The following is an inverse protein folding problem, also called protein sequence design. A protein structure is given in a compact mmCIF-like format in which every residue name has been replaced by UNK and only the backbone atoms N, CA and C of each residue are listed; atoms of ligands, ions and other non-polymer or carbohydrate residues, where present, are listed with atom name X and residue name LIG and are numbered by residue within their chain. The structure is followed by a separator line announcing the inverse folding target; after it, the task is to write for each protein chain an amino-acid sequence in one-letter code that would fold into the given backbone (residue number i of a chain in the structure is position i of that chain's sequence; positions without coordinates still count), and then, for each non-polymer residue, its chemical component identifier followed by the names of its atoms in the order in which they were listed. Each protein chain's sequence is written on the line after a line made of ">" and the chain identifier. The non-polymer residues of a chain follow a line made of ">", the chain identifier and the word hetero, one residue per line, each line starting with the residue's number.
data_IF_840345776840
#
_entry.id   IF_840345776840
#
_cell.length_a   1.000
_cell.length_b   1.000
_cell.length_c   1.000
_cell.angle_alpha   90.00
_cell.angle_beta   90.00
_cell.angle_gamma   90.00
#
_symmetry.space_group_name_H-M   'P 1'
#
loop_
_entity.id
_entity.type
_entity.pdbx_description
1 polymer ?
#
# COMPACT_ATOMS: atom_id res chain seq x y z
N UNK A 1 -1.98 18.57 3.10
CA UNK A 1 -0.22 17.78 3.56
C UNK A 1 0.02 17.50 4.67
N UNK A 2 0.08 16.68 5.05
CA UNK A 2 0.17 15.91 6.72
C UNK A 2 1.70 15.98 6.94
N UNK A 3 2.13 14.71 6.11
CA UNK A 3 3.28 14.53 6.81
C UNK A 3 3.83 13.72 5.39
N UNK A 4 5.39 13.85 4.81
CA UNK A 4 5.76 13.23 4.06
C UNK A 4 6.91 11.92 4.98
N UNK A 5 6.95 10.92 4.44
CA UNK A 5 8.50 10.07 4.35
C UNK A 5 9.27 9.42 3.34
N UNK A 6 10.74 9.95 3.59
CA UNK A 6 11.30 9.98 2.58
C UNK A 6 11.88 8.63 2.48
N UNK A 7 12.28 7.35 1.19
CA UNK A 7 13.07 6.20 2.05
C UNK A 7 14.71 6.17 1.80
N UNK A 8 15.20 5.22 2.14
CA UNK A 8 16.88 5.73 2.27
C UNK A 8 16.75 4.83 3.12
N UNK A 9 17.09 3.21 2.44
CA UNK A 9 17.35 1.63 3.02
C UNK A 9 16.07 1.57 3.67
N UNK A 10 15.45 2.21 3.67
CA UNK A 10 14.33 2.01 4.84
C UNK A 10 13.81 0.66 4.65
N UNK A 11 13.31 -0.26 5.79
CA UNK A 11 12.49 -1.47 5.74
C UNK A 11 10.97 -1.39 6.04
N UNK A 12 11.10 -0.22 6.54
CA UNK A 12 9.18 0.01 6.79
C UNK A 12 8.97 1.74 6.78
N UNK A 13 8.23 1.92 6.46
CA UNK A 13 7.68 3.46 6.62
C UNK A 13 6.48 3.51 7.16
N UNK A 14 5.95 3.39 8.57
CA UNK A 14 5.07 3.97 9.28
C UNK A 14 4.83 4.99 9.58
N UNK A 15 3.40 5.43 9.71
CA UNK A 15 2.48 6.77 10.32
C UNK A 15 1.87 6.45 11.16
N UNK A 16 2.06 6.81 12.21
CA UNK A 16 1.27 6.22 13.35
C UNK A 16 0.91 7.55 14.20
N UNK A 17 -0.46 7.37 14.15
CA UNK A 17 -0.99 9.04 15.12
C UNK A 17 -0.34 9.35 16.01
N UNK A 18 -0.51 10.68 16.25
CA UNK A 18 0.14 11.51 17.09
C UNK A 18 1.62 11.44 17.27
N UNK A 19 2.15 10.57 16.47
CA UNK A 19 3.58 10.81 15.99
C UNK A 19 4.07 11.52 15.02
N UNK A 20 5.95 12.15 15.00
CA UNK A 20 6.30 13.33 14.42
C UNK A 20 4.97 13.62 13.17
N UNK A 21 4.08 14.81 13.78
CA UNK A 21 3.05 15.50 13.18
C UNK A 21 2.04 14.60 12.32
N UNK A 22 1.97 13.16 12.51
CA UNK A 22 0.83 12.25 11.95
C UNK A 22 -0.25 12.60 12.64
N UNK A 23 -1.86 12.65 11.67
CA UNK A 23 -2.60 12.60 12.04
C UNK A 23 -3.58 11.84 11.60
N UNK A 24 -4.23 10.60 12.02
CA UNK A 24 -4.60 9.29 11.69
C UNK A 24 -6.23 9.23 12.78
N UNK A 25 -6.66 10.56 13.20
CA UNK A 25 -8.10 10.75 14.25
C UNK A 25 -9.14 11.39 13.44
N UNK A 26 -9.75 11.49 13.86
CA UNK A 26 -11.35 12.34 13.51
C UNK A 26 -11.27 13.49 12.88
N UNK A 27 -10.40 14.07 12.93
CA UNK A 27 -9.91 15.60 12.04
C UNK A 27 -10.51 15.43 10.55
N UNK A 28 -10.33 14.54 10.04
CA UNK A 28 -10.16 14.11 8.29
C UNK A 28 -11.31 12.85 8.71
N UNK A 29 -12.20 12.91 7.76
CA UNK A 29 -13.19 11.90 7.11
C UNK A 29 -12.58 10.71 6.09
N UNK A 30 -11.66 11.48 5.97
CA UNK A 30 -10.68 10.70 4.61
C UNK A 30 -9.02 11.29 4.49
N UNK A 31 -8.50 9.99 4.35
CA UNK A 31 -7.09 10.32 5.01
C UNK A 31 -6.17 9.55 3.03
N UNK A 32 -5.39 10.53 2.45
CA UNK A 32 -4.71 10.13 1.02
C UNK A 32 -3.40 9.72 1.30
N UNK A 33 -2.76 8.28 0.93
CA UNK A 33 -1.30 8.23 0.87
C UNK A 33 -1.04 8.34 -0.45
N UNK A 34 -0.35 9.02 -0.91
CA UNK A 34 0.43 9.28 -2.71
C UNK A 34 1.71 8.44 -1.92
N UNK A 35 1.68 7.70 -3.21
CA UNK A 35 3.23 6.87 -3.53
C UNK A 35 3.72 7.44 -4.67
N UNK A 36 5.28 8.08 -4.57
CA UNK A 36 5.77 8.63 -5.60
C UNK A 36 7.44 8.05 -5.47
N UNK A 37 7.74 7.09 -6.62
CA UNK A 37 8.94 6.72 -7.42
C UNK A 37 9.50 5.38 -6.12
N UNK A 38 8.51 4.80 -5.69
CA UNK A 38 8.43 3.68 -4.89
C UNK A 38 9.97 2.41 -5.57
N UNK A 39 10.68 2.52 -4.67
CA UNK A 39 11.75 1.45 -5.30
C UNK A 39 12.47 0.69 -4.44
N UNK A 40 12.27 -0.70 -5.00
CA UNK A 40 13.03 -1.76 -3.92
C UNK A 40 14.46 -2.10 -3.51
N UNK A 41 15.07 -2.43 -2.81
CA UNK A 41 16.28 -2.80 -2.86
C UNK A 41 16.60 -4.27 -3.20
N UNK A 42 15.29 -5.43 -3.15
CA UNK A 42 15.44 -6.16 -3.94
C UNK A 42 14.10 -6.80 -4.70
N UNK A 43 13.86 -7.15 -5.80
CA UNK A 43 12.52 -7.37 -6.60
C UNK A 43 11.49 -8.23 -5.86
N UNK A 44 10.87 -7.50 -5.43
CA UNK A 44 10.02 -7.83 -4.42
C UNK A 44 8.51 -6.94 -4.34
N UNK A 45 7.40 -6.91 -3.52
CA UNK A 45 5.89 -6.74 -3.60
C UNK A 45 5.58 -5.61 -2.55
N UNK A 46 5.68 -4.14 -3.39
CA UNK A 46 5.11 -3.28 -2.28
C UNK A 46 3.65 -3.54 -1.57
N UNK A 47 3.51 -3.55 -0.36
CA UNK A 47 2.10 -3.95 0.33
C UNK A 47 2.14 -2.48 1.47
N UNK A 48 1.47 -2.73 2.19
CA UNK A 48 0.69 -2.06 3.53
C UNK A 48 -0.27 -3.13 4.31
N UNK A 49 -0.13 -2.63 5.86
CA UNK A 49 -1.29 -2.89 6.66
C UNK A 49 -1.44 -2.03 7.35
N UNK A 50 -2.64 -2.24 8.65
CA UNK A 50 -3.22 -1.48 9.63
C UNK A 50 -2.72 -1.60 11.00
N UNK A 51 -3.08 -1.01 11.83
CA UNK A 51 -2.70 -1.22 13.48
C UNK A 51 -3.81 -0.67 14.13
N UNK A 52 -3.81 -1.08 15.37
CA UNK A 52 -4.90 -0.73 16.72
C UNK A 52 -4.43 -0.67 17.54
N UNK A 53 -3.30 -0.39 17.73
CA UNK A 53 -2.27 -0.49 18.96
C UNK A 53 -0.74 0.19 18.86
N UNK A 54 -1.01 1.01 18.17
CA UNK A 54 -0.48 2.44 18.28
C UNK A 54 0.94 2.27 17.29
N UNK A 55 1.02 0.87 16.36
CA UNK A 55 2.04 0.80 15.80
C UNK A 55 2.45 -0.68 16.04
N UNK A 56 2.31 -0.91 17.15
CA UNK A 56 3.11 -1.84 18.17
C UNK A 56 2.88 -3.04 16.79
N UNK A 57 1.42 -3.63 16.49
CA UNK A 57 1.56 -4.85 15.85
C UNK A 57 0.78 -4.20 14.24
N UNK A 58 1.14 -5.04 13.25
CA UNK A 58 0.00 -4.88 11.80
C UNK A 58 -0.04 -5.94 11.76
N UNK A 59 -0.78 -6.38 11.98
CA UNK A 59 -2.14 -7.36 11.45
C UNK A 59 -3.73 -7.71 11.71
N UNK A 60 -4.23 -6.63 11.34
CA UNK A 60 -5.48 -6.18 10.83
C UNK A 60 -6.07 -7.24 10.41
N UNK A 61 -7.18 -7.71 10.19
CA UNK A 61 -8.06 -8.65 9.50
C UNK A 61 -8.19 -7.98 8.41
N UNK A 62 -8.07 -8.49 7.06
CA UNK A 62 -9.16 -7.73 6.27
C UNK A 62 -9.32 -8.68 5.12
N UNK A 63 -10.40 -7.56 4.39
CA UNK A 63 -10.97 -8.48 3.15
C UNK A 63 -10.94 -7.79 1.99
N UNK A 64 -10.23 -8.10 1.06
CA UNK A 64 -10.02 -7.18 -0.28
C UNK A 64 -10.23 -7.94 -1.48
N UNK A 65 -10.51 -7.12 -2.99
CA UNK A 65 -10.61 -7.69 -4.00
C UNK A 65 -8.90 -7.27 -4.71
N UNK A 66 -8.78 -7.48 -5.78
CA UNK A 66 -7.55 -7.10 -6.01
C UNK A 66 -7.28 -7.28 -8.08
N UNK A 67 -8.19 -6.57 -8.72
CA UNK A 67 -7.45 -7.30 -10.30
C UNK A 67 -6.46 -5.87 -10.86
N UNK A 68 -5.84 -6.41 -11.83
CA UNK A 68 -4.85 -5.51 -12.85
C UNK A 68 -5.44 -5.48 -14.29
N UNK A 69 -4.25 -4.51 -14.70
CA UNK A 69 -4.28 -4.17 -16.06
C UNK A 69 -2.78 -4.37 -16.80
N UNK A 70 -2.24 -4.81 -17.40
CA UNK A 70 -1.53 -4.88 -17.84
C UNK A 70 -0.83 -4.55 -19.18
N UNK A 71 0.30 -4.55 -20.20
CA UNK A 71 0.59 -4.13 -21.60
C UNK A 71 2.44 -4.21 -21.46
N UNK A 72 3.01 -4.87 -22.09
CA UNK A 72 4.32 -5.26 -22.58
C UNK A 72 4.75 -4.46 -23.66
N UNK A 73 6.11 -3.62 -23.50
CA UNK A 73 7.02 -2.53 -24.23
C UNK A 73 6.60 -3.29 -25.89
N UNK A 74 7.19 -4.46 -25.87
CA UNK A 74 6.99 -5.09 -26.90
C UNK A 74 5.51 -5.24 -28.29
N UNK A 75 4.78 -4.70 -27.45
CA UNK A 75 2.88 -4.52 -28.28
C UNK A 75 2.61 -6.10 -28.15
N UNK A 76 3.32 -7.16 -27.48
CA UNK A 76 2.84 -8.77 -27.68
C UNK A 76 2.08 -9.69 -26.39
N UNK A 77 1.52 -8.56 -25.46
CA UNK A 77 0.92 -9.31 -24.53
C UNK A 77 -0.24 -8.13 -23.80
N UNK A 78 -1.46 -8.34 -23.16
CA UNK A 78 -2.34 -7.80 -22.64
C UNK A 78 -3.26 -8.39 -21.95
N UNK A 79 -3.16 -8.00 -20.34
CA UNK A 79 -4.07 -8.60 -19.37
C UNK A 79 -4.98 -7.56 -18.78
N UNK A 80 -6.14 -8.30 -18.21
CA UNK A 80 -7.26 -7.86 -17.28
C UNK A 80 -7.56 -8.65 -16.74
N UNK A 81 -7.53 -8.89 -15.77
CA UNK A 81 -7.25 -10.24 -14.63
C UNK A 81 -7.81 -9.52 -13.53
N UNK A 82 -8.61 -11.02 -12.99
CA UNK A 82 -8.84 -10.81 -11.33
C UNK A 82 -7.67 -11.67 -10.76
N UNK A 83 -6.79 -10.90 -9.96
CA UNK A 83 -6.05 -11.76 -9.10
C UNK A 83 -6.30 -12.25 -8.26
N UNK A 84 -6.82 -13.22 -7.40
CA UNK A 84 -7.21 -14.05 -6.63
C UNK A 84 -6.10 -14.73 -5.28
N UNK A 85 -4.82 -14.61 -6.19
CA UNK A 85 -3.35 -14.87 -5.19
C UNK A 85 -3.03 -13.72 -4.41
N UNK A 86 -3.87 -12.39 -5.12
CA UNK A 86 -3.27 -11.46 -4.27
C UNK A 86 -4.25 -10.06 -3.26
N UNK A 87 -5.56 -10.55 -3.67
CA UNK A 87 -6.70 -10.40 -2.05
C UNK A 87 -6.41 -11.18 -1.14
N UNK A 88 -7.40 -10.78 0.42
CA UNK A 88 -7.42 -11.28 1.29
C UNK A 88 -8.77 -11.31 1.65
N UNK A 89 -8.78 -12.90 2.46
CA UNK A 89 -10.39 -13.40 2.71
C UNK A 89 -10.33 -12.99 4.45
N UNK A 90 -10.59 -12.62 5.18
CA UNK A 90 -10.28 -12.24 6.75
C UNK A 90 -8.32 -12.35 6.75
N UNK A 91 -7.80 -12.22 6.37
CA UNK A 91 -6.53 -12.05 6.14
C UNK A 91 -5.73 -11.48 7.15
N UNK A 92 -4.89 -11.85 8.11
CA UNK A 92 -4.12 -10.63 9.25
C UNK A 92 -2.64 -10.71 8.15
N UNK A 93 -2.28 -11.08 6.73
CA UNK A 93 -1.05 -10.31 6.40
C UNK A 93 -1.21 -9.26 5.68
N UNK A 94 -0.18 -8.49 5.43
CA UNK A 94 -0.02 -7.59 4.42
C UNK A 94 -0.53 -7.54 3.01
N UNK A 95 -1.51 -6.29 3.14
CA UNK A 95 -2.46 -6.30 1.35
C UNK A 95 -1.65 -5.79 0.21
N UNK A 96 -1.25 -6.33 -0.40
CA UNK A 96 -0.31 -6.41 -1.59
C UNK A 96 -0.75 -4.76 -2.57
N UNK A 97 0.41 -4.22 -2.80
CA UNK A 97 -0.08 -2.96 -3.70
C UNK A 97 0.65 -2.84 -5.05
N UNK A 98 1.42 -3.71 -5.65
CA UNK A 98 1.97 -3.78 -6.68
C UNK A 98 2.53 -4.89 -6.92
N UNK A 99 2.51 -5.37 -7.96
CA UNK A 99 3.46 -6.48 -8.68
C UNK A 99 4.94 -6.49 -7.95
N UNK A 100 5.76 -7.26 -8.35
CA UNK A 100 6.98 -7.15 -8.35
C UNK A 100 7.76 -6.38 -8.95
N UNK A 101 8.11 -5.49 -8.41
CA UNK A 101 8.86 -3.96 -9.23
C UNK A 101 10.81 -4.75 -9.25
N UNK A 102 11.45 -4.59 -9.93
CA UNK A 102 12.56 -4.97 -10.12
C UNK A 102 13.51 -3.93 -9.69
N UNK A 103 15.09 -4.17 -9.36
CA UNK A 103 16.00 -3.33 -8.86
C UNK A 103 16.95 -2.70 -9.76
N UNK A 104 16.28 -2.66 -11.26
CA UNK A 104 16.53 -2.02 -12.12
C UNK A 104 16.27 -0.73 -11.93
N UNK A 105 17.46 0.50 -12.16
CA UNK A 105 17.50 1.78 -12.07
C UNK A 105 16.13 2.89 -11.78
N UNK A 106 15.67 2.26 -13.20
CA UNK A 106 14.12 3.11 -14.00
C UNK A 106 13.41 2.24 -13.53
N UNK A 107 12.90 1.40 -12.75
CA UNK A 107 12.06 0.75 -12.07
C UNK A 107 11.76 0.91 -11.20
N UNK A 108 10.32 1.66 -10.69
CA UNK A 108 9.42 2.05 -9.74
C UNK A 108 7.85 1.34 -9.83
N UNK A 109 7.51 1.89 -8.51
CA UNK A 109 5.81 2.00 -7.91
C UNK A 109 5.54 3.89 -7.72
N UNK A 110 4.26 3.88 -8.44
CA UNK A 110 3.29 4.97 -7.89
C UNK A 110 1.98 4.78 -8.19
N UNK A 111 1.14 5.37 -7.03
CA UNK A 111 -0.27 5.68 -6.68
C UNK A 111 -0.77 6.24 -5.75
N UNK A 112 -1.65 5.62 -5.12
CA UNK A 112 -2.31 5.87 -4.26
C UNK A 112 -3.21 5.28 -3.44
N UNK A 113 -3.42 5.27 -1.86
CA UNK A 113 -4.65 4.67 -1.21
C UNK A 113 -5.21 5.66 -0.36
N UNK A 114 -6.64 6.15 -0.29
CA UNK A 114 -7.70 6.26 0.63
C UNK A 114 -8.09 5.21 1.57
N UNK A 115 -7.80 5.87 2.86
CA UNK A 115 -8.31 5.16 4.04
C UNK A 115 -9.63 6.31 4.72
N UNK A 116 -10.36 5.49 4.75
CA UNK A 116 -12.07 6.02 4.97
C UNK A 116 -12.49 6.14 6.78
N UNK A 117 -12.37 7.24 6.84
CA UNK A 117 -12.69 7.24 8.35
C UNK A 117 -12.02 6.04 9.46
N UNK A 118 -10.80 6.25 9.30
CA UNK A 118 -10.24 5.01 10.37
C UNK A 118 -9.84 5.59 11.80
N UNK A 119 -10.56 6.37 12.15
CA UNK A 119 -10.72 6.65 13.66
C UNK A 119 -12.34 6.04 14.39
N UNK A 120 -12.97 5.50 12.99
CA UNK A 120 -14.47 5.04 14.14
C UNK A 120 -14.08 4.04 14.62
N UNK A 121 -15.40 4.43 15.64
CA UNK A 121 -15.40 2.56 16.73
C UNK A 121 -16.85 2.12 16.46
N UNK A 122 -17.66 2.56 15.37
CA UNK A 122 -18.69 1.86 14.67
C UNK A 122 -18.34 1.37 13.87
N UNK A 123 -17.79 1.62 12.61
CA UNK A 123 -17.44 1.26 11.44
C UNK A 123 -16.97 0.32 11.06
N UNK A 124 -16.23 -0.53 9.91
CA UNK A 124 -15.77 -1.13 9.35
C UNK A 124 -14.66 0.21 8.44
N UNK A 125 -13.26 -0.23 8.65
CA UNK A 125 -12.75 1.19 7.62
C UNK A 125 -12.17 0.85 6.41
N UNK A 126 -13.35 1.34 5.33
CA UNK A 126 -12.61 1.02 4.02
C UNK A 126 -11.72 1.49 3.35
N UNK A 127 -11.16 1.09 2.33
CA UNK A 127 -9.93 1.75 1.82
C UNK A 127 -10.05 1.58 0.45
N UNK A 128 -9.74 2.06 -0.75
CA UNK A 128 -9.13 1.96 -2.27
C UNK A 128 -7.64 1.97 -2.66
N UNK A 129 -7.24 1.56 -2.84
CA UNK A 129 -5.95 1.97 -3.55
C UNK A 129 -5.89 1.32 -4.81
N UNK A 130 -5.35 2.35 -5.51
CA UNK A 130 -4.75 2.69 -7.11
C UNK A 130 -3.65 2.67 -7.68
N UNK A 131 -2.92 1.86 -8.09
CA UNK A 131 -1.14 2.26 -8.28
C UNK A 131 -0.52 1.49 -10.08
N UNK A 132 0.30 2.16 -10.00
CA UNK A 132 1.00 1.89 -11.82
C UNK A 132 2.60 1.56 -11.42
N UNK A 133 2.97 0.62 -11.87
CA UNK A 133 4.51 0.11 -11.71
C UNK A 133 5.31 -0.61 -12.77
N UNK A 134 6.25 -0.15 -13.12
CA UNK A 134 7.18 -1.02 -14.06
C UNK A 134 7.78 -2.52 -13.49
N UNK A 135 7.38 -3.44 -14.30
CA UNK A 135 7.65 -4.53 -13.60
C UNK A 135 8.83 -5.14 -14.13
N UNK A 136 9.28 -6.61 -13.67
CA UNK A 136 10.41 -6.66 -14.15
C UNK A 136 10.60 -7.37 -15.75
N UNK A 137 9.48 -7.36 -16.29
CA UNK A 137 9.67 -7.97 -17.71
C UNK A 137 9.17 -6.46 -18.61
N UNK A 138 9.43 -5.71 -18.23
CA UNK A 138 9.23 -4.46 -19.40
C UNK A 138 7.45 -3.89 -19.58
N UNK A 139 6.54 -4.65 -18.50
CA UNK A 139 5.46 -4.46 -18.59
C UNK A 139 4.90 -2.78 -17.65
N UNK A 140 3.62 -2.45 -18.73
CA UNK A 140 3.24 -1.15 -17.30
C UNK A 140 2.15 -2.15 -16.99
N UNK A 141 1.81 -1.84 -15.48
CA UNK A 141 1.00 -2.70 -14.72
C UNK A 141 0.14 -1.78 -14.07
N UNK A 142 -1.00 -1.79 -13.72
CA UNK A 142 -1.58 -1.13 -12.53
C UNK A 142 -2.99 -1.77 -12.24
N UNK A 143 -2.88 -1.86 -10.76
CA UNK A 143 -3.69 -2.75 -9.87
C UNK A 143 -4.60 -2.03 -9.14
N UNK A 144 -5.65 -2.16 -9.19
CA UNK A 144 -6.99 -1.63 -8.23
C UNK A 144 -7.33 -2.31 -7.34
N UNK A 145 -7.11 -1.97 -6.14
CA UNK A 145 -7.59 -2.72 -5.02
C UNK A 145 -8.58 -1.98 -4.13
N UNK A 146 -9.71 -2.82 -3.88
CA UNK A 146 -10.62 -2.11 -2.19
C UNK A 146 -11.09 -3.16 -1.39
N UNK A 147 -11.06 -2.79 -0.71
CA UNK A 147 -11.39 -3.52 1.08
C UNK A 147 -11.71 -2.72 1.81
N UNK A 148 -11.43 -3.55 3.11
CA UNK A 148 -11.81 -2.82 4.20
C UNK A 148 -10.98 -3.68 5.50
N UNK A 149 -10.42 -2.84 6.63
CA UNK A 149 -10.11 -3.92 7.84
C UNK A 149 -11.39 -4.06 8.37
N UNK A 150 -11.30 -5.10 9.24
CA UNK A 150 -12.28 -5.82 9.45
C UNK A 150 -12.50 -5.83 11.19
N UNK A 151 -12.40 -4.48 11.95
CA UNK A 151 -12.58 -4.39 12.91
C UNK A 151 -13.22 -2.94 12.84
N UNK A 152 -13.94 -3.25 14.47
CA UNK A 152 -14.46 -1.84 14.82
C UNK A 152 -13.43 -0.90 16.04
N UNK A 153 -12.28 -1.77 16.04
CA UNK A 153 -11.60 -0.58 16.17
C UNK A 153 -10.75 0.78 15.52
N UNK A 154 -10.19 1.93 16.30
CA UNK A 154 -9.63 2.28 15.44
C UNK A 154 -8.44 1.76 14.49
N UNK A 155 -8.30 2.27 13.42
CA UNK A 155 -7.22 2.03 12.75
C UNK A 155 -6.01 3.47 12.97
N UNK A 156 -5.16 3.37 13.75
CA UNK A 156 -4.14 4.48 14.64
C UNK A 156 -2.64 4.60 13.68
N UNK A 157 -2.47 3.22 13.30
CA UNK A 157 -1.15 3.02 12.60
C UNK A 157 -1.25 2.61 10.68
N UNK A 158 -0.82 2.92 9.80
CA UNK A 158 -0.75 2.35 8.70
C UNK A 158 0.98 2.09 8.41
N UNK A 159 1.37 1.10 7.72
CA UNK A 159 3.41 0.40 7.46
C UNK A 159 2.82 0.60 6.10
N UNK A 160 4.04 0.83 5.53
CA UNK A 160 4.45 0.39 3.96
C UNK A 160 5.70 -0.26 3.76
N UNK A 161 5.69 -1.42 3.39
CA UNK A 161 7.19 -1.78 3.08
C UNK A 161 7.00 -3.07 1.55
N UNK A 162 8.01 -3.54 1.09
CA UNK A 162 8.33 -4.63 0.50
C UNK A 162 8.10 -5.75 1.42
N UNK A 163 7.94 -7.00 0.99
CA UNK A 163 7.68 -8.69 1.11
C UNK A 163 8.89 -8.70 2.02
N UNK A 164 9.98 -8.48 1.35
CA UNK A 164 11.47 -8.78 1.25
C UNK A 164 12.31 -7.52 0.89
N UNK A 165 13.19 -7.28 1.77
CA UNK A 165 13.99 -6.16 0.95
C UNK A 165 13.59 -4.64 1.65
N UNK A 166 14.71 -3.69 1.15
CA UNK A 166 14.03 -2.45 1.69
C UNK A 166 13.43 -1.39 0.65
N UNK A 167 12.68 -0.43 1.31
CA UNK A 167 12.48 0.47 -0.18
C UNK A 167 13.72 1.30 0.29
N UNK A 168 14.46 1.27 -1.21
CA UNK A 168 15.46 1.73 -1.43
C UNK A 168 15.41 3.22 -1.34
N UNK A 169 14.47 3.61 -1.79
CA UNK A 169 14.11 5.46 -2.75
C UNK A 169 12.44 5.49 -2.60
N UNK A 170 12.15 6.53 -2.85
CA UNK A 170 10.99 7.47 -2.87
C UNK A 170 10.44 7.91 -2.11
N UNK A 171 8.91 8.51 -2.23
CA UNK A 171 8.36 9.36 -1.34
C UNK A 171 6.97 8.62 -0.72
N UNK A 172 6.51 8.42 0.54
CA UNK A 172 5.19 8.61 0.73
C UNK A 172 4.55 9.79 1.64
N UNK A 173 3.39 10.28 0.93
CA UNK A 173 2.89 11.75 1.66
C UNK A 173 1.76 11.09 1.83
N UNK A 174 1.59 11.97 2.99
CA UNK A 174 -0.08 11.95 3.51
C UNK A 174 -0.96 13.48 3.91
#
# INVERSE_FOLDING_TARGET
>A
FIKKLTASASGTLSFVDGASDVVLDDTYKEYLFTFKDIHPSATNIFQFQGSIDTGSNYNVAMTTTFFQTSHDEANTATELAYAAASDLAQGTGFQRLSKPSSTAADNNAVGTLRLFNPSSTTFVKHFIAVTNSTNSDTYSQQEFIGGYFNTTSAIDAIQFKFAAGNIDAGDICL
#
